data_IF_090606196777
#
_entry.id   IF_090606196777
#
_cell.length_a   1.000
_cell.length_b   1.000
_cell.length_c   1.000
_cell.angle_alpha   90.00
_cell.angle_beta   90.00
_cell.angle_gamma   90.00
#
_symmetry.space_group_name_H-M   'P 1'
#
loop_
_entity.id
_entity.type
_entity.pdbx_description
1 polymer ?
#
# COMPACT_ATOMS: atom_id res chain seq x y z
N UNK A 1 14.09 4.53 -28.37
CA UNK A 1 13.11 3.98 -27.44
C UNK A 1 12.91 5.78 -26.33
N UNK A 2 11.56 6.26 -26.61
CA UNK A 2 11.90 7.65 -25.80
C UNK A 2 11.47 6.87 -24.21
N UNK A 3 10.77 6.22 -24.05
CA UNK A 3 10.35 5.54 -22.51
C UNK A 3 11.91 4.38 -22.16
N UNK A 4 12.43 4.55 -21.54
CA UNK A 4 13.91 3.74 -20.98
C UNK A 4 14.60 3.94 -19.99
N UNK A 5 14.00 3.97 -19.17
CA UNK A 5 14.29 4.21 -17.96
C UNK A 5 14.28 3.15 -16.56
N UNK A 6 14.33 3.94 -15.56
CA UNK A 6 14.31 2.78 -14.00
C UNK A 6 15.18 1.69 -14.10
N UNK A 7 16.54 1.61 -14.26
CA UNK A 7 16.96 0.44 -14.16
C UNK A 7 16.77 -0.37 -12.36
N UNK A 8 16.47 -1.57 -12.36
CA UNK A 8 16.38 -2.13 -10.82
C UNK A 8 17.35 -3.13 -11.70
N UNK A 9 18.53 -3.35 -10.95
CA UNK A 9 19.80 -4.69 -10.58
C UNK A 9 19.78 -5.20 -9.79
N UNK A 10 20.45 -6.80 -9.76
CA UNK A 10 20.76 -7.64 -8.50
C UNK A 10 21.56 -8.62 -9.51
N UNK A 11 21.42 -9.04 -8.02
CA UNK A 11 22.77 -10.27 -9.07
C UNK A 11 22.24 -12.00 -8.92
N UNK A 12 22.00 -12.53 -9.80
CA UNK A 12 21.17 -13.87 -9.88
C UNK A 12 22.47 -14.76 -10.40
N UNK A 13 22.05 -15.35 -8.86
CA UNK A 13 23.05 -16.81 -8.74
C UNK A 13 23.06 -17.89 -9.27
N UNK A 14 21.86 -18.47 -9.40
CA UNK A 14 21.63 -19.50 -10.76
C UNK A 14 22.22 -19.54 -12.51
N UNK A 15 21.86 -18.44 -13.07
CA UNK A 15 23.16 -18.04 -14.10
C UNK A 15 23.80 -17.32 -13.71
N UNK A 16 24.62 -16.91 -13.01
CA UNK A 16 25.73 -16.45 -12.42
C UNK A 16 25.87 -14.52 -13.63
N UNK A 17 25.17 -13.76 -13.37
CA UNK A 17 24.92 -13.07 -13.91
C UNK A 17 24.20 -11.76 -13.10
N UNK A 18 24.48 -10.60 -13.61
CA UNK A 18 23.79 -9.73 -12.78
C UNK A 18 22.31 -9.37 -13.69
N UNK A 19 21.33 -8.79 -13.50
CA UNK A 19 19.88 -8.73 -14.47
C UNK A 19 19.76 -7.27 -14.04
N UNK A 20 18.97 -7.06 -14.94
CA UNK A 20 18.76 -5.87 -15.17
C UNK A 20 17.08 -5.85 -15.68
N UNK A 21 16.40 -5.14 -14.87
CA UNK A 21 14.54 -5.23 -14.78
C UNK A 21 14.65 -3.60 -15.41
N UNK A 22 13.78 -2.94 -16.77
CA UNK A 22 14.10 -1.44 -17.16
C UNK A 22 12.69 -1.85 -17.92
N UNK A 23 12.13 -0.91 -17.65
CA UNK A 23 10.90 -0.12 -18.02
C UNK A 23 11.74 0.40 -19.56
N UNK A 24 10.58 0.07 -20.66
CA UNK A 24 10.40 0.27 -21.73
C UNK A 24 9.22 0.69 -22.52
N UNK A 25 8.79 2.00 -22.86
CA UNK A 25 7.26 2.25 -22.73
C UNK A 25 6.03 1.49 -21.66
N UNK A 26 5.58 0.47 -22.41
CA UNK A 26 4.70 0.05 -21.19
C UNK A 26 4.97 -1.94 -20.59
N UNK A 27 6.13 -1.94 -20.90
CA UNK A 27 6.69 -3.52 -20.90
C UNK A 27 8.07 -3.26 -20.29
N UNK A 28 8.62 -4.44 -19.59
CA UNK A 28 9.86 -4.31 -18.81
C UNK A 28 10.77 -5.47 -19.81
N UNK A 29 11.87 -4.89 -20.33
CA UNK A 29 12.90 -5.51 -20.79
C UNK A 29 13.80 -5.76 -19.79
N UNK A 30 14.12 -6.96 -19.82
CA UNK A 30 15.72 -8.18 -19.28
C UNK A 30 16.76 -7.88 -19.61
N UNK A 31 17.91 -7.63 -19.11
CA UNK A 31 19.18 -7.29 -19.49
C UNK A 31 20.14 -8.17 -18.91
N UNK A 32 21.25 -8.95 -19.12
CA UNK A 32 22.16 -9.64 -18.55
C UNK A 32 23.37 -8.83 -18.65
N UNK A 33 24.56 -8.87 -17.47
CA UNK A 33 25.88 -8.69 -17.90
C UNK A 33 26.29 -9.38 -16.58
N UNK A 34 27.89 -9.42 -17.11
CA UNK A 34 28.99 -10.58 -16.36
C UNK A 34 29.37 -9.05 -15.60
N UNK A 35 29.77 -7.89 -15.97
CA UNK A 35 30.02 -7.01 -14.97
C UNK A 35 29.97 -5.47 -14.87
N UNK A 36 28.55 -5.28 -14.83
CA UNK A 36 27.18 -4.51 -14.76
C UNK A 36 27.84 -3.30 -15.86
N UNK A 37 28.50 -3.44 -16.66
CA UNK A 37 29.11 -2.47 -17.75
C UNK A 37 28.37 -2.53 -19.12
N UNK A 38 28.52 -3.73 -19.37
CA UNK A 38 28.53 -4.50 -20.81
C UNK A 38 26.66 -5.15 -20.67
N UNK A 39 25.76 -4.54 -21.42
CA UNK A 39 24.56 -5.71 -21.12
C UNK A 39 23.80 -5.92 -22.13
N UNK A 40 23.28 -7.00 -22.38
CA UNK A 40 22.87 -7.66 -23.55
C UNK A 40 21.52 -7.91 -23.36
N UNK A 41 20.81 -7.51 -24.09
CA UNK A 41 19.20 -7.93 -23.97
C UNK A 41 18.65 -9.19 -23.78
N UNK A 42 17.86 -10.03 -22.88
CA UNK A 42 17.55 -11.55 -22.67
C UNK A 42 16.01 -11.33 -23.18
N UNK A 43 15.33 -11.04 -22.50
CA UNK A 43 13.45 -10.64 -23.16
C UNK A 43 13.29 -9.50 -22.74
N UNK A 44 11.64 -9.94 -22.65
CA UNK A 44 10.52 -8.54 -22.33
C UNK A 44 9.37 -9.18 -22.21
N UNK A 45 8.96 -8.51 -21.35
CA UNK A 45 7.34 -8.90 -20.33
C UNK A 45 6.43 -7.65 -20.26
N UNK A 46 5.13 -8.44 -20.64
CA UNK A 46 4.39 -6.95 -20.13
C UNK A 46 3.31 -6.94 -21.20
N UNK A 47 3.09 -6.88 -22.46
CA UNK A 47 2.40 -7.25 -23.26
C UNK A 47 1.47 -7.91 -23.70
N UNK A 48 -0.25 -7.37 -23.03
CA UNK A 48 -1.79 -7.88 -23.23
C UNK A 48 -1.50 -8.82 -21.75
N UNK A 49 -0.63 -7.73 -20.75
CA UNK A 49 -1.34 -8.17 -19.37
C UNK A 49 -0.87 -7.24 -18.68
N UNK A 50 -1.62 -7.14 -17.56
CA UNK A 50 -1.87 -6.35 -16.33
C UNK A 50 -2.41 -4.67 -17.24
N UNK A 51 -2.41 -3.80 -15.96
CA UNK A 51 -2.73 -2.61 -16.73
C UNK A 51 -1.75 -1.72 -17.63
N UNK A 52 -2.00 -1.37 -18.69
CA UNK A 52 -1.69 -0.19 -19.69
C UNK A 52 -2.57 0.70 -19.78
N UNK A 53 -3.00 1.40 -18.62
CA UNK A 53 -3.40 2.74 -18.72
C UNK A 53 -2.80 3.73 -18.50
N UNK A 54 -1.59 3.74 -18.55
CA UNK A 54 -0.16 4.77 -18.52
C UNK A 54 0.90 4.18 -18.67
N UNK A 55 2.04 4.41 -18.82
CA UNK A 55 3.53 4.58 -18.69
C UNK A 55 3.96 3.66 -17.84
N UNK A 56 4.39 2.52 -18.05
CA UNK A 56 5.36 1.59 -17.16
C UNK A 56 6.64 2.03 -16.31
N UNK A 57 6.55 2.20 -14.82
CA UNK A 57 8.10 2.83 -14.18
C UNK A 57 8.20 2.14 -13.15
N UNK A 58 9.47 2.14 -12.79
CA UNK A 58 9.87 1.73 -11.15
C UNK A 58 9.87 0.41 -11.12
N UNK A 59 10.26 -0.49 -12.31
CA UNK A 59 10.61 -2.30 -11.99
C UNK A 59 11.06 -2.64 -10.94
N UNK A 60 10.71 -3.76 -9.60
CA UNK A 60 11.38 -4.19 -9.46
C UNK A 60 11.70 -5.96 -9.56
N UNK A 61 11.83 -6.50 -9.77
CA UNK A 61 12.01 -8.09 -9.99
C UNK A 61 13.11 -8.73 -8.68
N UNK A 62 11.98 -9.36 -7.86
CA UNK A 62 12.81 -10.27 -6.45
C UNK A 62 12.52 -11.68 -6.04
N UNK A 63 12.82 -12.43 -5.46
CA UNK A 63 12.11 -13.76 -4.85
C UNK A 63 11.85 -13.26 -3.58
N UNK A 64 10.31 -14.33 -3.96
CA UNK A 64 10.16 -14.60 -2.15
C UNK A 64 9.69 -16.52 -2.01
N UNK A 65 10.01 -16.79 -1.11
CA UNK A 65 10.15 -18.07 -0.60
C UNK A 65 8.57 -18.20 0.14
N UNK A 66 7.81 -19.21 -0.58
CA UNK A 66 6.61 -20.14 -0.04
C UNK A 66 6.63 -21.41 0.58
N UNK A 67 5.80 -22.04 1.04
CA UNK A 67 6.03 -23.21 1.45
C UNK A 67 6.02 -24.44 0.07
N UNK A 68 5.68 -24.14 -0.95
CA UNK A 68 5.44 -24.89 -2.38
C UNK A 68 6.92 -24.01 -3.28
N UNK A 69 7.97 -23.61 -2.33
CA UNK A 69 9.59 -23.37 -3.22
C UNK A 69 9.08 -21.89 -3.47
N UNK A 70 10.25 -21.21 -4.23
CA UNK A 70 10.55 -19.85 -4.78
C UNK A 70 9.54 -19.36 -5.28
N UNK A 71 9.07 -18.35 -5.27
CA UNK A 71 7.91 -17.84 -6.57
C UNK A 71 8.81 -16.17 -6.85
N UNK A 72 8.84 -15.68 -7.86
CA UNK A 72 9.27 -14.29 -9.04
C UNK A 72 8.35 -13.46 -8.38
N UNK A 73 8.74 -12.14 -7.80
CA UNK A 73 7.08 -11.34 -8.27
C UNK A 73 8.45 -10.12 -8.87
N UNK A 74 7.45 -9.53 -9.75
CA UNK A 74 7.54 -8.16 -10.48
C UNK A 74 6.63 -6.69 -10.28
N UNK A 75 7.54 -6.16 -9.41
CA UNK A 75 6.66 -4.76 -9.34
C UNK A 75 7.08 -3.96 -10.34
N UNK A 76 5.79 -3.27 -10.46
CA UNK A 76 5.85 -2.35 -11.90
C UNK A 76 5.27 -1.29 -11.27
N UNK A 77 5.42 -0.24 -11.12
CA UNK A 77 4.87 1.47 -11.24
C UNK A 77 3.65 1.56 -13.03
N UNK A 78 2.76 2.22 -12.55
CA UNK A 78 2.03 2.68 -14.04
C UNK A 78 1.08 3.97 -13.15
N UNK A 79 0.83 4.22 -14.35
CA UNK A 79 -0.28 5.90 -13.97
C UNK A 79 -1.72 5.47 -14.83
N UNK A 80 -1.71 3.85 -14.75
CA UNK A 80 -3.31 3.41 -14.74
C UNK A 80 -3.89 2.73 -13.46
N UNK A 81 -3.60 3.54 -12.50
CA UNK A 81 -3.94 3.20 -10.96
C UNK A 81 -5.88 2.68 -10.84
N UNK A 82 -6.15 1.81 -10.03
CA UNK A 82 -7.48 1.73 -10.22
C UNK A 82 -8.32 3.36 -9.44
N UNK A 83 -7.76 3.64 -8.97
CA UNK A 83 -7.98 5.00 -8.20
C UNK A 83 -7.74 5.65 -9.11
N UNK A 84 -7.32 6.17 -10.02
CA UNK A 84 -6.94 7.40 -10.88
C UNK A 84 -5.54 7.51 -10.30
N UNK A 85 -5.27 8.20 -11.58
CA UNK A 85 -3.50 8.49 -11.47
C UNK A 85 -2.23 7.26 -11.38
N UNK A 86 -1.62 7.73 -10.39
CA UNK A 86 -0.37 6.65 -10.21
C UNK A 86 -0.66 5.29 -9.49
N UNK A 87 -0.30 4.18 -9.35
CA UNK A 87 -0.23 3.14 -8.32
C UNK A 87 1.21 2.18 -8.90
N UNK A 88 0.91 1.57 -8.03
CA UNK A 88 2.04 -0.15 -8.21
C UNK A 88 1.13 -1.29 -8.44
N UNK A 89 1.41 -1.43 -9.56
CA UNK A 89 1.00 -3.25 -9.91
C UNK A 89 2.23 -4.45 -9.75
N UNK A 90 1.91 -5.69 -9.74
CA UNK A 90 2.69 -6.63 -9.23
C UNK A 90 2.34 -7.53 -10.40
N UNK A 91 2.90 -8.39 -10.63
CA UNK A 91 2.98 -10.17 -11.01
C UNK A 91 3.89 -11.16 -10.32
N UNK A 92 3.29 -12.22 -10.23
CA UNK A 92 4.00 -13.01 -9.28
C UNK A 92 4.03 -14.66 -10.41
N UNK A 93 4.94 -15.09 -10.56
CA UNK A 93 5.64 -16.11 -11.12
C UNK A 93 7.09 -16.91 -11.08
N UNK A 94 7.70 -17.42 -12.22
CA UNK A 94 9.17 -17.86 -12.39
C UNK A 94 9.94 -17.07 -13.04
N UNK A 95 10.93 -17.14 -12.52
CA UNK A 95 12.22 -16.43 -13.25
C UNK A 95 13.51 -16.86 -13.82
N UNK A 96 13.82 -17.17 -15.06
CA UNK A 96 14.66 -18.09 -15.25
C UNK A 96 16.13 -17.93 -15.35
N UNK A 97 16.36 -16.64 -15.09
CA UNK A 97 17.32 -16.05 -15.08
C UNK A 97 17.63 -15.10 -16.70
N UNK A 98 16.90 -15.45 -18.01
CA UNK A 98 16.28 -14.77 -19.05
C UNK A 98 14.85 -14.28 -18.93
N UNK A 99 13.92 -15.02 -18.47
CA UNK A 99 12.64 -15.05 -18.87
C UNK A 99 11.58 -15.09 -17.48
N UNK A 100 10.59 -13.64 -17.30
CA UNK A 100 9.87 -13.59 -16.55
C UNK A 100 8.71 -14.43 -16.85
N UNK A 101 7.93 -15.44 -16.45
CA UNK A 101 6.93 -15.86 -17.03
C UNK A 101 5.93 -15.78 -15.66
N UNK A 102 4.87 -14.94 -16.03
CA UNK A 102 3.55 -15.19 -14.68
C UNK A 102 2.93 -16.23 -14.42
N UNK A 103 2.29 -16.42 -13.35
CA UNK A 103 1.19 -17.28 -13.43
C UNK A 103 -0.19 -16.19 -13.37
N UNK A 104 -1.02 -17.78 -14.17
CA UNK A 104 -2.71 -17.71 -14.33
C UNK A 104 -3.03 -16.49 -12.86
N UNK A 105 -3.63 -15.53 -12.85
CA UNK A 105 -3.95 -15.04 -11.99
C UNK A 105 -4.96 -13.82 -12.47
N UNK A 106 -5.83 -12.61 -12.09
CA UNK A 106 -6.80 -12.48 -11.92
C UNK A 106 -6.18 -10.93 -12.23
N UNK A 107 -5.26 -10.24 -13.06
CA UNK A 107 -4.07 -9.12 -13.55
C UNK A 107 -5.45 -8.18 -13.53
N UNK A 108 -5.30 -6.97 -13.66
CA UNK A 108 -4.20 -6.36 -13.10
C UNK A 108 -4.39 -6.54 -11.31
N UNK A 109 -3.46 -6.80 -10.90
CA UNK A 109 -3.18 -6.71 -9.26
C UNK A 109 -2.38 -5.71 -8.50
N UNK A 110 -3.17 -5.16 -7.65
CA UNK A 110 -2.48 -4.05 -7.11
C UNK A 110 -1.64 -4.19 -5.94
N UNK A 111 -0.41 -3.15 -5.47
CA UNK A 111 -0.08 -3.36 -3.85
C UNK A 111 -0.47 -2.80 -2.89
N UNK A 112 -1.15 -1.47 -3.95
CA UNK A 112 -1.60 -0.40 -2.96
C UNK A 112 -3.01 -0.12 -3.33
N UNK A 113 -4.21 0.19 -3.00
CA UNK A 113 -5.56 0.74 -3.46
C UNK A 113 -5.85 2.20 -3.36
N UNK A 114 -4.40 2.52 -2.34
CA UNK A 114 -5.07 4.04 -2.08
C UNK A 114 -4.61 4.80 -3.65
N UNK A 115 -4.55 5.90 -3.45
CA UNK A 115 -4.07 7.21 -4.44
C UNK A 115 -2.52 7.26 -4.02
N UNK A 116 -2.00 7.41 -2.86
CA UNK A 116 -0.83 7.69 -2.67
C UNK A 116 0.25 6.88 -2.24
N UNK A 117 0.71 5.52 -3.32
CA UNK A 117 2.07 4.41 -3.23
C UNK A 117 2.15 4.30 -4.65
N UNK A 118 3.49 4.97 -4.96
CA UNK A 118 3.99 5.17 -6.32
C UNK A 118 5.52 4.78 -5.91
N UNK A 119 6.10 4.49 -7.23
CA UNK A 119 7.93 4.28 -7.19
C UNK A 119 8.06 3.82 -6.38
N UNK A 120 7.61 2.39 -6.16
CA UNK A 120 7.77 1.54 -4.79
C UNK A 120 8.80 0.37 -4.89
N UNK A 121 9.96 0.88 -4.08
CA UNK A 121 11.36 -0.10 -4.39
C UNK A 121 11.23 -0.85 -3.08
N UNK A 122 12.40 -2.01 -3.33
CA UNK A 122 12.51 -2.70 -2.19
C UNK A 122 14.02 -2.65 -1.77
N UNK A 123 14.49 -3.34 -0.66
CA UNK A 123 15.86 -3.36 -0.06
C UNK A 123 16.67 -4.76 -0.49
N UNK A 124 17.54 -4.35 -1.14
CA UNK A 124 18.31 -5.43 -1.65
C UNK A 124 19.53 -5.45 -0.72
N UNK A 125 19.91 -7.06 -0.99
CA UNK A 125 21.48 -7.07 0.43
C UNK A 125 20.66 -7.10 1.83
N UNK A 126 19.44 -7.26 1.74
CA UNK A 126 19.11 -7.90 3.41
C UNK A 126 20.13 -8.93 3.98
N UNK A 127 20.30 -8.96 5.35
CA UNK A 127 20.99 -9.72 5.48
C UNK A 127 20.14 -11.47 6.09
N UNK A 128 20.96 -12.26 5.44
CA UNK A 128 20.45 -13.67 6.21
C UNK A 128 19.27 -14.19 7.11
N UNK A 129 19.57 -13.87 8.22
CA UNK A 129 19.49 -13.44 9.18
C UNK A 129 18.42 -12.99 9.87
N UNK A 130 17.84 -11.99 8.96
CA UNK A 130 16.66 -11.54 8.71
C UNK A 130 15.59 -11.71 7.37
N UNK A 131 16.14 -11.94 6.40
CA UNK A 131 15.26 -12.47 5.66
C UNK A 131 14.28 -11.56 4.66
N UNK A 132 13.97 -10.93 5.46
CA UNK A 132 12.40 -10.23 4.69
C UNK A 132 12.77 -9.25 3.68
N UNK A 133 11.67 -9.20 2.86
CA UNK A 133 11.62 -7.98 1.71
C UNK A 133 10.71 -7.10 1.98
N UNK A 134 12.02 -6.17 2.24
CA UNK A 134 11.10 -4.58 2.67
C UNK A 134 10.68 -3.84 1.41
N UNK A 135 9.41 -2.95 1.71
CA UNK A 135 9.09 -2.20 0.42
C UNK A 135 9.03 -1.18 1.32
N UNK A 136 9.03 0.53 0.16
CA UNK A 136 8.76 1.48 0.65
C UNK A 136 8.80 2.62 -0.91
N UNK A 137 7.09 3.08 -0.62
CA UNK A 137 6.60 3.66 -1.42
C UNK A 137 6.92 5.42 -1.60
N UNK A 138 7.09 5.79 -2.59
CA UNK A 138 6.62 7.54 -2.17
C UNK A 138 4.95 7.55 -2.15
N UNK A 139 4.70 8.41 -1.04
CA UNK A 139 3.24 8.85 -1.06
C UNK A 139 2.79 10.28 -1.52
N UNK A 140 2.28 9.67 -3.05
CA UNK A 140 2.45 10.87 -3.10
C UNK A 140 1.40 10.25 -4.84
N UNK A 141 0.81 11.45 -5.44
CA UNK A 141 -0.01 10.54 -6.83
C UNK A 141 0.68 11.89 -8.04
N UNK A 142 1.02 11.52 -9.18
CA UNK A 142 1.48 12.68 -10.25
C UNK A 142 -0.25 13.41 -10.60
N UNK A 143 -0.63 13.12 -10.31
CA UNK A 143 -2.56 13.78 -10.34
C UNK A 143 -1.95 15.41 -9.74
N UNK A 144 -1.26 15.29 -9.02
CA UNK A 144 -1.57 16.32 -7.74
C UNK A 144 0.01 16.80 -6.95
N UNK A 145 1.19 15.97 -7.21
CA UNK A 145 2.34 15.86 -6.52
C UNK A 145 2.90 17.56 -6.69
N UNK A 146 2.94 18.33 -7.62
CA UNK A 146 3.12 19.34 -7.89
C UNK A 146 2.60 20.33 -7.13
N UNK A 147 1.45 20.32 -6.35
CA UNK A 147 0.39 21.20 -5.93
C UNK A 147 0.11 21.10 -4.61
N UNK A 148 0.65 19.74 -3.78
CA UNK A 148 0.00 19.03 -2.71
C UNK A 148 0.41 20.73 -1.66
N UNK A 149 -0.21 20.52 -0.55
CA UNK A 149 0.03 22.07 0.27
C UNK A 149 1.15 22.00 1.23
N UNK A 150 2.45 22.95 1.52
CA UNK A 150 3.38 23.08 1.71
C UNK A 150 2.92 23.33 3.10
N UNK A 151 2.95 22.19 3.97
CA UNK A 151 2.25 22.10 5.30
C UNK A 151 3.66 22.94 6.53
N UNK A 152 3.23 23.37 7.51
CA UNK A 152 3.99 24.20 8.04
C UNK A 152 4.89 23.58 9.07
N UNK A 153 4.69 22.43 9.14
CA UNK A 153 5.52 21.30 10.07
C UNK A 153 6.77 20.81 9.42
N UNK A 154 6.53 20.71 7.58
CA UNK A 154 8.07 20.78 6.98
C UNK A 154 8.85 21.84 7.26
N UNK A 155 10.23 21.22 7.36
CA UNK A 155 11.06 23.00 7.59
C UNK A 155 11.50 22.94 5.94
N UNK A 156 11.20 24.34 5.89
CA UNK A 156 12.07 25.02 4.43
C UNK A 156 10.88 24.26 3.31
N UNK A 157 9.93 23.98 2.93
CA UNK A 157 9.11 24.05 1.63
C UNK A 157 9.16 22.67 1.22
N UNK A 158 9.58 21.91 1.98
CA UNK A 158 9.41 20.39 1.23
C UNK A 158 8.04 19.61 0.93
N UNK A 159 8.21 18.98 0.57
CA UNK A 159 6.72 18.45 -0.76
C UNK A 159 6.84 16.64 -0.48
N UNK A 160 6.02 16.03 0.12
CA UNK A 160 6.13 14.76 0.07
C UNK A 160 6.71 14.10 1.32
N UNK A 161 5.97 12.54 1.48
CA UNK A 161 6.81 12.18 1.96
C UNK A 161 7.08 10.17 1.73
N UNK A 162 7.61 9.32 2.46
CA UNK A 162 7.53 8.24 1.99
C UNK A 162 6.37 7.33 3.17
N UNK A 163 5.71 6.37 2.33
CA UNK A 163 5.06 5.79 3.04
C UNK A 163 6.10 4.94 4.31
N UNK A 164 5.18 4.31 5.46
CA UNK A 164 5.67 3.41 6.47
C UNK A 164 6.69 2.02 5.68
N UNK A 165 7.22 1.46 6.03
CA UNK A 165 8.17 0.42 5.59
C UNK A 165 7.33 -0.63 5.95
N UNK A 166 7.14 -1.80 4.94
CA UNK A 166 6.23 -2.60 4.67
C UNK A 166 7.30 -4.29 4.19
N UNK A 167 6.67 -5.14 5.13
CA UNK A 167 7.26 -6.75 4.59
C UNK A 167 6.28 -6.70 3.60
N UNK A 168 6.77 -7.49 2.63
CA UNK A 168 6.42 -8.26 1.58
C UNK A 168 6.27 -9.60 1.88
N UNK A 169 5.15 -10.38 1.63
CA UNK A 169 4.90 -11.90 1.26
C UNK A 169 4.13 -12.50 0.47
N UNK A 170 3.78 -13.67 0.13
CA UNK A 170 2.93 -14.17 -0.79
C UNK A 170 1.87 -14.88 0.00
N UNK A 171 0.72 -14.83 -0.40
CA UNK A 171 -0.34 -15.59 0.90
C UNK A 171 -1.09 -15.71 -0.46
N UNK A 172 -1.62 -17.21 -0.26
CA UNK A 172 -2.51 -18.27 -1.31
C UNK A 172 -4.02 -17.69 -1.30
N UNK A 173 -4.15 -17.02 -2.05
CA UNK A 173 -5.30 -16.49 -2.33
C UNK A 173 -7.10 -18.04 -1.94
N UNK A 174 -8.00 -18.13 -1.60
CA UNK A 174 -8.62 -19.23 -1.57
C UNK A 174 -9.20 -19.65 -3.04
N UNK A 175 -8.88 -18.72 -3.92
CA UNK A 175 -8.95 -19.13 -5.28
C UNK A 175 -8.09 -19.97 -6.41
N UNK A 176 -6.82 -20.00 -5.38
CA UNK A 176 -5.58 -20.75 -5.78
C UNK A 176 -4.65 -19.98 -6.81
N UNK A 177 -5.13 -18.69 -6.72
CA UNK A 177 -3.63 -18.01 -6.72
C UNK A 177 -3.21 -17.07 -5.88
N UNK A 178 -1.44 -16.45 -5.64
CA UNK A 178 -0.74 -15.54 -4.93
C UNK A 178 -1.54 -14.22 -4.71
N UNK A 179 -1.57 -13.83 -3.74
CA UNK A 179 -1.51 -12.55 -3.63
C UNK A 179 -0.11 -12.16 -2.70
N UNK A 180 0.06 -10.43 -3.07
CA UNK A 180 1.51 -10.07 -2.31
C UNK A 180 1.05 -9.36 -1.00
N UNK A 181 0.82 -9.74 0.05
CA UNK A 181 0.21 -8.93 1.10
C UNK A 181 1.96 -8.36 1.24
N UNK A 182 1.71 -7.11 2.03
CA UNK A 182 2.20 -6.04 2.61
C UNK A 182 1.77 -5.43 4.11
N UNK A 183 2.71 -5.58 4.88
CA UNK A 183 2.60 -5.16 6.15
C UNK A 183 3.43 -4.45 7.08
N UNK A 184 2.89 -3.36 7.63
CA UNK A 184 3.54 -2.88 8.36
C UNK A 184 4.51 -3.51 9.44
N UNK A 185 6.08 -2.65 9.01
CA UNK A 185 7.07 -3.76 9.60
C UNK A 185 6.71 -3.96 11.44
N UNK A 186 7.41 -4.72 12.02
CA UNK A 186 6.91 -5.10 13.86
C UNK A 186 8.12 -4.00 14.13
N UNK A 187 9.20 -3.12 13.50
CA UNK A 187 10.04 -2.22 14.38
C UNK A 187 9.11 -0.89 14.83
N UNK A 188 7.85 -0.75 13.96
CA UNK A 188 6.86 0.43 14.54
C UNK A 188 6.57 0.17 16.30
N UNK A 189 7.14 -1.19 16.32
CA UNK A 189 6.76 -1.64 18.18
C UNK A 189 7.41 -1.04 18.64
N UNK A 190 8.66 -0.97 18.50
CA UNK A 190 9.66 -0.28 19.36
C UNK A 190 9.43 1.47 19.65
N UNK A 191 8.56 2.38 19.50
CA UNK A 191 8.44 3.57 19.30
C UNK A 191 6.53 3.59 19.93
N UNK A 192 5.88 2.18 19.70
CA UNK A 192 4.53 2.29 19.97
C UNK A 192 4.33 2.07 21.60
N UNK A 193 3.22 3.12 22.12
CA UNK A 193 3.05 2.92 23.47
C UNK A 193 1.66 2.00 23.72
N UNK A 194 1.72 1.72 25.11
CA UNK A 194 0.21 0.72 25.58
C UNK A 194 -0.99 0.89 24.38
N UNK A 195 -1.46 0.07 23.71
CA UNK A 195 -2.90 -0.37 23.79
C UNK A 195 -3.91 0.44 24.64
N UNK A 196 -4.64 1.18 23.92
CA UNK A 196 -6.46 1.50 25.06
C UNK A 196 -7.55 1.04 24.41
N UNK A 197 -8.11 0.26 25.18
CA UNK A 197 -9.48 -0.14 23.99
C UNK A 197 -10.73 1.00 24.07
N UNK A 198 -10.96 1.02 23.11
CA UNK A 198 -12.15 1.88 23.05
C UNK A 198 -13.41 1.20 22.57
N UNK A 199 -13.36 -0.45 22.14
CA UNK A 199 -14.54 -0.30 22.13
C UNK A 199 -14.27 -2.34 22.04
N UNK A 200 -15.38 -2.88 22.44
CA UNK A 200 -15.31 -4.32 23.17
C UNK A 200 -16.47 -4.98 23.10
N UNK A 201 -17.95 -4.58 22.27
CA UNK A 201 -18.96 -5.10 22.61
C UNK A 201 -20.01 -4.86 21.15
N UNK A 202 -21.28 -5.12 21.47
CA UNK A 202 -22.17 -5.09 20.26
C UNK A 202 -22.38 -3.51 20.10
N UNK A 203 -22.27 -2.97 19.18
CA UNK A 203 -22.43 -1.24 18.81
C UNK A 203 -23.49 -0.92 17.55
N UNK A 204 -24.39 -0.09 17.61
CA UNK A 204 -24.85 0.44 16.54
C UNK A 204 -23.87 1.80 16.21
N UNK A 205 -23.45 2.81 16.98
CA UNK A 205 -22.44 3.81 17.04
C UNK A 205 -22.07 4.31 18.08
N UNK A 206 -21.03 4.59 18.14
CA UNK A 206 -19.83 5.10 19.37
C UNK A 206 -18.98 5.75 18.93
N UNK A 207 -19.00 7.33 19.56
CA UNK A 207 -17.68 8.59 18.96
C UNK A 207 -17.29 9.01 20.44
N UNK A 208 -16.00 8.50 20.42
CA UNK A 208 -15.08 8.47 21.34
C UNK A 208 -14.16 9.61 21.26
N UNK A 209 -13.26 10.59 21.97
CA UNK A 209 -12.52 11.23 21.96
C UNK A 209 -11.34 10.57 22.39
N UNK A 210 -9.98 10.70 21.41
CA UNK A 210 -8.64 9.81 21.84
C UNK A 210 -8.10 10.70 22.50
N UNK A 211 -7.58 10.33 23.14
CA UNK A 211 -6.63 11.02 24.04
C UNK A 211 -5.25 10.52 23.61
N UNK A 212 -4.75 11.44 23.15
CA UNK A 212 -3.39 11.56 22.36
C UNK A 212 -2.27 11.95 22.83
N UNK A 213 -2.31 13.01 24.01
CA UNK A 213 -1.50 12.78 25.20
C UNK A 213 0.14 14.17 24.29
N UNK A 214 -0.73 14.80 23.35
CA UNK A 214 0.39 16.11 22.50
C UNK A 214 0.90 15.13 21.81
N UNK A 215 1.24 13.42 21.16
CA UNK A 215 1.54 12.41 19.88
C UNK A 215 1.20 13.23 19.10
N UNK A 216 1.63 13.25 17.43
CA UNK A 216 1.48 13.79 16.43
C UNK A 216 1.23 12.65 15.30
N UNK A 217 0.73 11.57 15.92
CA UNK A 217 0.56 9.92 15.13
C UNK A 217 -0.32 9.12 16.12
N UNK A 218 -0.88 8.03 15.54
CA UNK A 218 -1.33 7.07 15.94
C UNK A 218 -1.46 5.70 15.49
N UNK A 219 -2.35 4.88 15.61
CA UNK A 219 -2.06 3.11 15.09
C UNK A 219 -3.85 3.28 15.68
N UNK A 220 -4.90 2.61 15.03
CA UNK A 220 -6.16 2.05 15.17
C UNK A 220 -6.21 0.80 15.22
N UNK A 221 -6.83 -0.15 15.90
CA UNK A 221 -6.95 -1.72 15.41
C UNK A 221 -8.46 -1.69 15.25
N UNK A 222 -9.47 -2.76 14.47
CA UNK A 222 -10.60 -2.46 14.82
C UNK A 222 -10.94 -3.83 13.82
N UNK A 223 -11.27 -4.91 14.77
CA UNK A 223 -11.73 -6.35 14.22
C UNK A 223 -13.15 -5.98 14.51
N UNK A 224 -13.75 -6.69 13.74
CA UNK A 224 -15.81 -6.70 13.30
C UNK A 224 -15.56 -7.70 12.43
N UNK A 225 -17.26 -7.75 12.40
CA UNK A 225 -17.64 -8.97 11.38
C UNK A 225 -17.97 -8.32 10.19
N UNK A 226 -18.14 -8.60 8.85
CA UNK A 226 -18.57 -8.37 7.39
C UNK A 226 -19.18 -9.20 6.87
N UNK A 227 -20.45 -8.85 6.32
CA UNK A 227 -21.09 -9.84 5.08
C UNK A 227 -21.70 -8.36 4.17
N UNK A 228 -22.52 -9.03 3.09
CA UNK A 228 -23.12 -8.91 2.09
C UNK A 228 -24.17 -7.42 2.75
N UNK A 229 -24.57 -8.10 4.18
CA UNK A 229 -25.41 -6.78 4.74
C UNK A 229 -25.07 -6.02 5.74
N UNK A 230 -23.66 -6.50 6.64
CA UNK A 230 -23.12 -6.22 8.12
C UNK A 230 -21.62 -5.49 6.83
N UNK A 231 -21.87 -3.71 7.48
CA UNK A 231 -20.80 -2.98 6.56
C UNK A 231 -20.17 -2.03 8.23
N UNK A 232 -19.33 -2.16 8.32
CA UNK A 232 -18.07 -1.17 9.22
C UNK A 232 -18.24 0.05 8.64
N UNK A 233 -18.41 1.21 9.30
CA UNK A 233 -17.91 2.61 9.23
C UNK A 233 -17.21 3.10 10.28
N UNK A 234 -16.12 3.64 10.18
CA UNK A 234 -15.07 4.49 10.88
C UNK A 234 -15.36 5.85 10.18
N UNK A 235 -15.44 7.05 11.19
CA UNK A 235 -14.92 8.37 10.74
C UNK A 235 -13.59 8.64 11.64
N UNK A 236 -12.88 9.11 10.99
CA UNK A 236 -11.57 10.02 11.87
C UNK A 236 -12.14 11.20 11.69
N UNK A 237 -12.21 12.14 12.55
CA UNK A 237 -12.48 13.84 12.61
C UNK A 237 -11.84 14.06 13.97
N UNK A 238 -11.82 15.54 13.84
CA UNK A 238 -11.13 16.89 14.54
C UNK A 238 -12.18 17.83 15.06
N UNK A 239 -11.82 18.68 16.04
CA UNK A 239 -12.04 19.91 16.53
C UNK A 239 -12.92 21.10 15.24
N UNK A 240 -12.24 20.90 13.91
CA UNK A 240 -12.33 21.66 12.80
C UNK A 240 -14.04 21.47 12.02
N UNK A 241 -13.95 20.07 12.28
CA UNK A 241 -15.11 19.17 11.75
C UNK A 241 -14.60 18.57 10.40
N UNK A 242 -13.21 18.69 10.32
CA UNK A 242 -12.12 17.82 9.21
C UNK A 242 -12.40 16.49 9.47
N UNK A 243 -12.50 15.70 8.09
CA UNK A 243 -13.14 14.16 8.66
C UNK A 243 -12.33 13.50 7.65
N UNK A 244 -12.21 11.96 7.78
CA UNK A 244 -12.53 10.87 6.55
C UNK A 244 -12.86 9.89 7.30
N UNK A 245 -13.31 8.93 6.21
CA UNK A 245 -14.37 8.36 6.14
C UNK A 245 -14.01 7.12 5.61
N UNK A 246 -13.76 5.56 6.23
CA UNK A 246 -13.53 4.52 6.06
C UNK A 246 -15.09 3.29 6.65
N UNK A 247 -15.59 2.86 5.02
CA UNK A 247 -16.44 2.08 4.81
C UNK A 247 -16.29 0.87 4.31
N UNK A 248 -16.52 -0.87 5.13
CA UNK A 248 -16.05 -1.93 4.45
C UNK A 248 -16.99 -2.42 5.09
N UNK A 249 -17.40 -3.54 3.58
CA UNK A 249 -18.30 -4.50 4.02
C UNK A 249 -17.52 -5.81 3.66
N UNK A 250 -18.30 -6.87 2.94
CA UNK A 250 -17.37 -8.24 2.39
C UNK A 250 -16.97 -8.57 1.20
N UNK A 251 -16.97 -7.20 0.58
CA UNK A 251 -16.61 -7.07 -1.09
C UNK A 251 -15.27 -5.96 -1.19
N UNK A 252 -15.32 -4.85 -0.38
CA UNK A 252 -14.85 -3.94 -0.88
C UNK A 252 -14.33 -2.83 0.35
N UNK A 253 -13.67 -1.91 0.34
CA UNK A 253 -13.12 -1.00 1.03
C UNK A 253 -13.32 0.31 0.43
N UNK A 254 -13.81 1.47 1.17
CA UNK A 254 -13.99 2.90 0.50
C UNK A 254 -13.06 3.62 1.70
N UNK A 255 -12.69 4.36 1.21
CA UNK A 255 -12.32 5.41 1.78
C UNK A 255 -12.43 6.93 1.21
N UNK A 256 -12.98 8.27 1.67
CA UNK A 256 -12.90 8.79 1.41
C UNK A 256 -12.71 9.97 2.29
N UNK A 257 -12.23 11.00 1.48
CA UNK A 257 -11.71 12.26 2.12
C UNK A 257 -11.91 13.62 1.46
N UNK A 258 -12.89 13.79 0.85
CA UNK A 258 -13.25 15.01 0.70
C UNK A 258 -13.62 16.40 1.75
N UNK A 259 -13.57 15.42 2.69
CA UNK A 259 -13.73 17.13 4.00
C UNK A 259 -12.45 16.85 4.82
N UNK A 260 -11.49 15.68 4.50
CA UNK A 260 -10.27 15.58 4.95
C UNK A 260 -9.59 16.77 5.51
N UNK A 261 -10.08 18.12 5.63
CA UNK A 261 -9.14 19.15 5.54
C UNK A 261 -9.04 20.26 4.16
N UNK A 262 -7.94 20.15 3.97
CA UNK A 262 -7.63 21.34 2.63
C UNK A 262 -7.63 20.64 1.29
N UNK A 263 -8.43 20.16 0.64
CA UNK A 263 -8.90 19.65 -0.53
C UNK A 263 -8.60 19.95 -2.20
N UNK A 264 -8.95 21.37 -1.68
CA UNK A 264 -8.93 22.63 -3.12
C UNK A 264 -7.75 23.05 -3.80
N UNK A 265 -6.48 21.93 -3.84
CA UNK A 265 -5.05 22.42 -4.70
C UNK A 265 -5.20 21.39 -5.65
N UNK A 266 -6.16 20.61 -5.82
CA UNK A 266 -6.53 19.54 -7.17
C UNK A 266 -7.37 19.21 -7.06
N UNK A 267 -8.07 18.97 -8.37
CA UNK A 267 -9.55 18.28 -8.49
C UNK A 267 -9.52 17.02 -8.28
N UNK A 268 -8.76 15.94 -8.78
CA UNK A 268 -8.62 14.80 -7.88
C UNK A 268 -8.35 14.02 -6.87
N UNK A 269 -7.61 14.97 -6.32
CA UNK A 269 -7.30 14.99 -4.69
C UNK A 269 -8.68 14.47 -3.92
N UNK A 270 -9.65 15.07 -3.80
CA UNK A 270 -10.96 14.73 -3.22
C UNK A 270 -11.54 13.46 -3.16
N UNK A 271 -11.31 12.73 -4.43
CA UNK A 271 -11.79 11.32 -4.61
C UNK A 271 -11.71 10.42 -3.42
N UNK A 272 -12.88 9.87 -3.92
CA UNK A 272 -12.64 8.16 -2.85
C UNK A 272 -11.84 7.44 -3.65
N UNK A 273 -10.85 5.95 -2.95
CA UNK A 273 -10.02 5.05 -3.14
C UNK A 273 -10.88 4.08 -2.78
N UNK A 274 -11.03 3.34 -3.37
CA UNK A 274 -11.78 1.96 -3.52
C UNK A 274 -10.58 0.98 -3.52
N UNK A 275 -10.79 -0.40 -2.74
CA UNK A 275 -10.28 -1.66 -2.83
C UNK A 275 -11.10 -2.83 -2.80
N UNK A 276 -10.86 -4.22 -3.43
CA UNK A 276 -11.85 -4.74 -2.96
C UNK A 276 -11.29 -5.12 -1.86
N UNK A 277 -12.26 -6.19 -1.13
CA UNK A 277 -11.71 -7.37 -0.15
C UNK A 277 -11.80 -8.71 -0.15
N UNK A 278 -10.28 -9.54 -0.56
CA UNK A 278 -10.10 -10.37 -0.81
C UNK A 278 -10.31 -11.72 -0.05
N UNK A 279 -11.16 -12.76 -0.69
CA UNK A 279 -11.56 -13.49 0.20
C UNK A 279 -12.71 -13.63 1.28
N UNK A 280 -12.94 -14.70 2.33
CA UNK A 280 -14.03 -14.67 3.03
C UNK A 280 -13.40 -14.44 4.41
N UNK A 281 -13.02 -12.77 4.71
CA UNK A 281 -12.37 -12.64 5.83
C UNK A 281 -13.69 -11.95 6.94
N UNK A 282 -14.47 -13.00 7.99
CA UNK A 282 -15.21 -12.88 8.70
C UNK A 282 -14.52 -13.22 10.03
N UNK A 283 -14.07 -12.43 11.17
CA UNK A 283 -13.81 -11.56 11.25
C UNK A 283 -12.48 -10.44 10.21
N UNK A 284 -13.37 -9.18 10.17
CA UNK A 284 -12.21 -8.09 9.29
C UNK A 284 -11.41 -7.55 10.29
N UNK A 285 -10.08 -7.75 10.15
CA UNK A 285 -9.01 -6.97 10.92
C UNK A 285 -8.69 -5.57 9.78
N UNK A 286 -8.86 -4.63 10.33
CA UNK A 286 -8.46 -3.21 9.95
C UNK A 286 -7.40 -2.89 10.98
N UNK A 287 -6.03 -2.56 10.38
CA UNK A 287 -4.91 -1.49 11.09
C UNK A 287 -5.07 -0.56 10.29
N UNK A 288 -4.79 0.53 11.38
CA UNK A 288 -4.99 2.26 10.47
C UNK A 288 -3.88 3.04 10.80
N UNK A 289 -2.91 3.39 10.10
CA UNK A 289 -1.73 4.31 10.73
C UNK A 289 -2.03 6.05 10.61
N UNK A 290 -2.48 6.64 11.36
CA UNK A 290 -2.97 7.91 11.10
C UNK A 290 -1.18 8.94 11.34
N UNK A 291 -1.26 10.02 10.94
CA UNK A 291 -0.20 10.80 11.05
C UNK A 291 -0.48 12.31 10.46
N UNK A 292 0.33 13.40 10.87
CA UNK A 292 -0.43 14.36 10.64
C UNK A 292 -1.23 14.91 9.16
N UNK A 293 -0.41 13.42 8.25
CA UNK A 293 -0.93 14.18 6.54
C UNK A 293 -0.77 12.61 5.78
N UNK A 294 -1.00 11.85 6.81
CA UNK A 294 -1.70 10.20 6.23
C UNK A 294 -2.35 9.55 6.72
N UNK A 295 -3.00 8.85 6.39
CA UNK A 295 -3.76 7.41 6.69
C UNK A 295 -3.35 6.58 5.81
N UNK A 296 -3.16 5.38 6.46
CA UNK A 296 -2.77 4.36 5.45
C UNK A 296 -3.45 3.08 6.45
N UNK A 297 -3.87 2.01 5.71
CA UNK A 297 -5.05 1.44 6.05
C UNK A 297 -4.41 -0.06 6.06
N UNK A 298 -4.47 -1.50 6.36
CA UNK A 298 -4.32 -2.43 6.28
C UNK A 298 -5.18 -3.74 6.30
N UNK A 299 -6.25 -4.02 5.50
CA UNK A 299 -6.60 -5.28 5.74
C UNK A 299 -6.22 -6.77 5.50
N UNK A 300 -6.33 -7.29 6.67
CA UNK A 300 -6.13 -8.59 7.57
C UNK A 300 -5.14 -8.35 6.92
N UNK A 301 -3.94 -8.23 7.77
CA UNK A 301 -2.33 -7.87 7.84
C UNK A 301 -1.70 -7.76 6.52
N UNK A 302 -2.21 -6.71 5.47
CA UNK A 302 -1.66 -6.11 4.30
C UNK A 302 -2.26 -7.11 3.19
N UNK A 303 -3.64 -8.19 2.97
CA UNK A 303 -3.71 -8.79 1.81
C UNK A 303 -4.29 -7.79 1.29
N UNK A 304 -4.84 -6.20 1.59
CA UNK A 304 -5.09 -5.11 0.78
C UNK A 304 -4.39 -4.00 1.86
N UNK A 305 -4.11 -2.77 1.24
CA UNK A 305 -3.65 -1.86 1.64
C UNK A 305 -4.53 -0.54 0.99
N UNK A 306 -4.43 0.22 1.62
CA UNK A 306 -4.76 1.54 1.14
C UNK A 306 -4.03 3.00 1.82
N UNK A 307 -3.32 3.81 0.79
CA UNK A 307 -2.46 4.75 1.25
C UNK A 307 -3.36 6.19 1.01
N UNK A 308 -3.73 6.78 2.22
CA UNK A 308 -3.63 8.26 0.88
C UNK A 308 -3.33 9.42 1.97
N UNK A 309 -2.76 10.37 1.39
CA UNK A 309 -2.79 11.65 2.29
C UNK A 309 -3.66 12.09 2.74
N UNK A 310 -3.96 13.07 3.10
CA UNK A 310 -4.80 13.97 4.32
C UNK A 310 -4.03 15.48 4.11
N UNK A 311 -4.77 16.24 4.26
CA UNK A 311 -4.67 17.71 4.72
C UNK A 311 -5.02 18.55 6.09
N UNK A 312 -5.10 17.79 7.10
CA UNK A 312 -6.35 18.16 8.29
C UNK A 312 -5.64 19.36 8.78
N UNK A 313 -6.30 20.44 9.44
CA UNK A 313 -5.48 21.66 9.63
C UNK A 313 -5.32 20.99 10.96
N UNK A 314 -6.00 19.97 12.13
CA UNK A 314 -5.57 19.75 13.18
C UNK A 314 -5.39 18.21 13.03
N UNK A 315 -4.68 16.97 14.04
CA UNK A 315 -4.66 15.91 13.43
C UNK A 315 -6.11 15.43 14.05
N UNK A 316 -6.98 14.15 13.83
CA UNK A 316 -7.96 13.34 13.83
C UNK A 316 -7.93 12.83 15.51
N UNK A 317 -8.65 13.52 16.25
CA UNK A 317 -8.72 12.86 17.55
C UNK A 317 -9.82 12.35 18.35
N UNK A 318 -10.50 12.54 17.15
CA UNK A 318 -12.43 11.69 17.25
C UNK A 318 -12.53 10.10 16.67
N UNK A 319 -12.75 9.30 16.84
CA UNK A 319 -12.91 8.43 16.60
C UNK A 319 -14.65 8.34 16.42
N UNK A 320 -15.16 8.08 15.18
CA UNK A 320 -16.82 7.23 15.34
C UNK A 320 -16.54 6.16 14.66
N UNK A 321 -17.20 5.53 15.58
CA UNK A 321 -17.14 3.51 14.95
C UNK A 321 -19.06 3.26 14.79
N UNK A 322 -19.61 3.01 13.77
CA UNK A 322 -21.07 2.28 13.75
C UNK A 322 -20.93 1.02 12.91
N UNK A 323 -21.84 0.35 13.49
CA UNK A 323 -21.87 -1.11 13.14
C UNK A 323 -23.86 -1.41 12.91
N UNK A 324 -23.95 -2.82 12.31
CA UNK A 324 -25.46 -3.23 12.57
C UNK A 324 -25.67 -3.74 13.40
N UNK A 325 -24.87 -3.27 14.83
CA UNK A 325 -25.45 -4.43 15.97
C UNK A 325 -24.31 -5.33 16.06
N UNK A 326 -23.66 -5.62 15.05
CA UNK A 326 -22.49 -5.98 15.29
C UNK A 326 -21.05 -6.03 16.25
N UNK A 327 -20.87 -7.43 17.19
CA UNK A 327 -19.72 -7.15 18.11
C UNK A 327 -18.39 -6.18 17.19
N UNK A 328 -17.75 -5.39 17.75
CA UNK A 328 -16.63 -4.74 16.84
C UNK A 328 -16.16 -4.51 18.72
N UNK A 329 -14.34 -5.04 18.22
CA UNK A 329 -13.50 -4.80 19.35
C UNK A 329 -12.14 -4.05 18.42
N UNK A 330 -12.49 -2.58 19.13
CA UNK A 330 -11.48 -1.30 18.52
C UNK A 330 -10.32 -1.21 20.06
N UNK A 331 -9.35 -0.73 19.10
CA UNK A 331 -8.66 -0.20 19.90
C UNK A 331 -7.69 0.70 19.76
N UNK A 332 -6.97 1.70 20.01
CA UNK A 332 -5.59 2.42 19.89
C UNK A 332 -4.73 2.81 20.36
N UNK A 333 -3.56 3.16 19.89
CA UNK A 333 -2.15 3.05 20.72
C UNK A 333 -1.46 4.80 19.58
N UNK A 334 -1.03 5.37 20.68
CA UNK A 334 0.08 6.28 20.37
C UNK A 334 1.52 5.67 19.94
N UNK A 335 2.01 6.64 19.13
CA UNK A 335 3.77 6.55 19.09
C UNK A 335 4.29 7.97 19.40
N UNK A 336 5.51 6.89 20.35
CA UNK A 336 6.53 7.68 21.12
C UNK A 336 7.18 9.31 20.28
#
# INVERSE_FOLDING_TARGET
IADFRDPKVFWHNESNQWIMSLATHQTISFYGSANLKSWTRLSEFGNGIGSHGGVWECPDLFPLSTENGIKWVLLVSNSGAPNGGTGTQYFIGNFDGTNFTAEDAPYPLWLDYGKDNYAGVTWDNIPENDGRRLHIGWMNNWQYANNIPVFNIAPKGARGSMTLVRELKLEMHPEGYFLLKNKVVSEIESIANDWQTIVDEALSSKTVALNLDNKKAYQLQLIGKTSDSETLFLKLSNSKNEFCSIIIDARKLIFKRSDSGIVNFADAFSDNSESPVFGNTNPVKLDIYVDQSSVEIFVNDGAVSLTNLVFPSSLYDVLTVESNNSHVNTKFRTFN
#
